data_IF_407151923634
#
_entry.id   IF_407151923634
#
_cell.length_a   1.000
_cell.length_b   1.000
_cell.length_c   1.000
_cell.angle_alpha   90.00
_cell.angle_beta   90.00
_cell.angle_gamma   90.00
#
_symmetry.space_group_name_H-M   'P 1'
#
loop_
_entity.id
_entity.type
_entity.pdbx_description
1 polymer ?
#
# COMPACT_ATOMS: atom_id res chain seq x y z
N UNK A 1 8.99 -28.31 -11.80
CA UNK A 1 8.22 -26.90 -11.05
C UNK A 1 7.16 -26.39 -11.98
N UNK A 2 5.76 -26.43 -11.53
CA UNK A 2 4.47 -25.66 -11.43
C UNK A 2 4.86 -24.55 -11.75
N UNK A 3 4.33 -23.56 -12.75
CA UNK A 3 4.40 -22.28 -12.96
C UNK A 3 3.91 -21.87 -12.27
N UNK A 4 4.06 -20.19 -11.70
CA UNK A 4 3.71 -19.37 -11.13
C UNK A 4 2.53 -18.66 -11.71
N UNK A 5 1.22 -18.42 -11.32
CA UNK A 5 0.37 -17.41 -11.56
C UNK A 5 0.99 -16.05 -11.64
N UNK A 6 0.73 -15.33 -12.47
CA UNK A 6 1.83 -13.99 -12.19
C UNK A 6 -0.06 -13.12 -13.06
N UNK A 7 -0.13 -12.36 -12.00
CA UNK A 7 -1.56 -11.39 -12.49
C UNK A 7 -0.60 -9.96 -13.09
N UNK A 8 -1.90 -9.39 -13.70
CA UNK A 8 -1.76 -7.92 -13.87
C UNK A 8 -2.47 -7.48 -12.72
N UNK A 9 -1.99 -5.82 -12.53
CA UNK A 9 -2.50 -4.28 -11.85
C UNK A 9 -4.14 -4.99 -12.06
N UNK A 10 -4.62 -4.87 -13.57
CA UNK A 10 -6.09 -4.97 -13.59
C UNK A 10 -6.72 -6.52 -13.68
N UNK A 11 -6.26 -7.74 -13.67
CA UNK A 11 -6.77 -8.77 -13.30
C UNK A 11 -7.00 -8.48 -11.80
N UNK A 12 -6.29 -8.71 -10.73
CA UNK A 12 -6.17 -7.99 -9.44
C UNK A 12 -6.56 -6.76 -8.56
N UNK A 13 -7.30 -5.62 -10.07
CA UNK A 13 -8.50 -4.70 -9.24
C UNK A 13 -10.04 -5.55 -9.94
N UNK A 14 -9.94 -6.39 -10.81
CA UNK A 14 -11.17 -7.28 -10.85
C UNK A 14 -11.53 -7.95 -9.97
N UNK A 15 -10.36 -8.95 -9.80
CA UNK A 15 -10.15 -9.75 -8.15
C UNK A 15 -10.83 -9.32 -6.20
N UNK A 16 -10.33 -7.85 -6.83
CA UNK A 16 -10.57 -7.36 -5.87
C UNK A 16 -12.06 -6.45 -5.86
N UNK A 17 -12.43 -5.90 -6.72
CA UNK A 17 -13.68 -5.14 -7.13
C UNK A 17 -14.89 -7.00 -6.72
N UNK A 18 -15.13 -8.13 -7.48
CA UNK A 18 -16.12 -8.40 -6.90
C UNK A 18 -15.51 -9.52 -5.73
N UNK A 19 -15.05 -9.17 -4.78
CA UNK A 19 -14.50 -9.48 -3.47
C UNK A 19 -14.15 -10.47 -3.17
N UNK A 20 -13.32 -11.00 -4.36
CA UNK A 20 -12.14 -12.65 -4.05
C UNK A 20 -11.42 -12.76 -2.94
N UNK A 21 -11.21 -11.68 -2.32
CA UNK A 21 -10.58 -11.57 -0.81
C UNK A 21 -10.96 -11.13 0.38
N UNK A 22 -12.87 -10.74 0.18
CA UNK A 22 -13.75 -10.38 1.38
C UNK A 22 -13.41 -11.57 2.92
N UNK A 23 -13.50 -12.49 2.36
CA UNK A 23 -13.65 -13.75 3.28
C UNK A 23 -12.32 -14.30 3.85
N UNK A 24 -11.24 -13.41 3.63
CA UNK A 24 -10.05 -14.05 3.64
C UNK A 24 -9.61 -12.59 4.75
N UNK A 25 -9.18 -13.26 6.34
CA UNK A 25 -8.84 -12.46 7.27
C UNK A 25 -7.18 -12.50 7.30
N UNK A 26 -6.58 -12.18 6.41
CA UNK A 26 -4.83 -11.60 5.92
C UNK A 26 -5.20 -10.71 4.42
N UNK A 27 -4.15 -9.98 4.97
CA UNK A 27 -3.82 -8.74 4.31
C UNK A 27 -2.92 -9.22 2.83
N UNK A 28 -3.77 -9.27 1.58
CA UNK A 28 -3.21 -9.24 0.27
C UNK A 28 -2.67 -8.40 -0.35
N UNK A 29 -1.28 -8.54 -1.02
CA UNK A 29 -1.01 -7.18 -1.92
C UNK A 29 -0.47 -7.77 -2.89
N UNK A 30 -0.54 -7.37 -4.48
CA UNK A 30 0.24 -7.47 -5.15
C UNK A 30 1.12 -6.83 -5.39
N UNK A 31 2.38 -8.25 -5.74
CA UNK A 31 3.96 -7.42 -5.62
C UNK A 31 4.60 -8.28 -7.14
N UNK A 32 4.76 -7.28 -7.84
CA UNK A 32 5.63 -7.98 -9.15
C UNK A 32 4.52 -9.08 -9.85
N UNK A 33 2.93 -8.61 -10.11
CA UNK A 33 2.35 -9.86 -10.30
C UNK A 33 2.32 -11.29 -9.38
N UNK A 34 2.82 -11.43 -7.98
CA UNK A 34 2.75 -12.51 -7.41
C UNK A 34 1.63 -11.45 -6.11
N UNK A 35 0.73 -12.63 -5.51
CA UNK A 35 -0.26 -12.48 -4.72
C UNK A 35 0.98 -12.81 -3.33
N UNK A 36 1.24 -11.57 -2.24
CA UNK A 36 1.78 -11.59 -1.46
C UNK A 36 0.65 -11.81 0.13
N UNK A 37 0.86 -12.71 0.95
CA UNK A 37 -0.18 -12.70 1.77
C UNK A 37 1.36 -11.55 3.14
N UNK A 38 0.41 -10.52 3.79
CA UNK A 38 1.21 -9.75 4.59
C UNK A 38 0.80 -10.41 6.11
N UNK A 39 1.43 -9.84 6.79
CA UNK A 39 1.42 -10.81 8.51
C UNK A 39 0.38 -9.82 8.75
N UNK A 40 -0.71 -9.75 9.92
CA UNK A 40 -1.29 -9.09 10.63
C UNK A 40 -0.61 -7.96 11.71
N UNK A 41 -1.13 -6.76 11.32
CA UNK A 41 -0.73 -5.66 12.05
C UNK A 41 -1.44 -6.52 13.46
N UNK A 42 -0.25 -5.96 15.00
CA UNK A 42 -0.32 -6.47 16.16
C UNK A 42 -0.39 -5.29 17.25
N UNK A 43 -0.84 -4.85 18.46
CA UNK A 43 -0.36 -4.05 19.21
C UNK A 43 1.12 -3.26 19.58
N UNK A 44 1.76 -3.56 19.14
CA UNK A 44 3.33 -3.13 19.37
C UNK A 44 3.56 -2.59 17.65
N UNK A 45 2.84 -3.14 16.40
CA UNK A 45 3.24 -2.66 15.01
C UNK A 45 2.51 -1.58 15.54
N UNK A 46 0.86 -1.20 15.80
CA UNK A 46 -0.30 -0.01 15.72
C UNK A 46 0.91 1.28 16.59
N UNK A 47 1.45 1.32 17.83
CA UNK A 47 2.18 1.71 18.63
C UNK A 47 3.58 2.38 17.83
N UNK A 48 4.61 1.35 16.80
CA UNK A 48 5.27 2.14 16.24
C UNK A 48 4.67 2.97 14.92
N UNK A 49 3.74 2.28 14.43
CA UNK A 49 3.11 3.18 13.19
C UNK A 49 2.61 4.79 13.93
N UNK A 50 2.04 4.80 15.31
CA UNK A 50 1.54 6.07 15.83
C UNK A 50 2.97 6.87 16.60
N UNK A 51 3.95 6.23 16.85
CA UNK A 51 4.87 7.07 16.89
C UNK A 51 5.95 7.63 15.67
N UNK A 52 5.71 6.94 14.67
CA UNK A 52 6.25 7.37 13.27
C UNK A 52 5.60 8.56 12.63
N UNK A 53 4.03 8.16 12.99
CA UNK A 53 3.51 9.69 12.07
C UNK A 53 3.23 10.63 13.09
N UNK A 54 3.77 10.16 14.39
CA UNK A 54 4.24 11.94 15.14
C UNK A 54 4.72 12.46 14.81
N UNK A 55 6.58 11.49 15.11
CA UNK A 55 7.84 11.92 14.44
C UNK A 55 8.11 12.55 13.14
N UNK A 56 7.59 12.03 12.31
CA UNK A 56 7.27 12.18 11.05
C UNK A 56 6.92 13.78 10.82
N UNK A 57 5.39 14.05 11.33
CA UNK A 57 4.84 15.59 11.37
C UNK A 57 5.78 16.78 11.99
N UNK A 58 6.13 15.95 13.13
CA UNK A 58 7.30 17.19 14.12
C UNK A 58 9.05 17.12 13.03
N UNK A 59 9.23 16.07 12.04
CA UNK A 59 10.16 16.69 11.38
C UNK A 59 10.26 16.66 10.12
N UNK A 60 9.35 16.66 9.56
CA UNK A 60 9.25 17.25 7.69
C UNK A 60 8.32 18.57 7.54
N UNK A 61 8.86 19.27 6.73
CA UNK A 61 8.27 20.57 6.28
C UNK A 61 6.67 20.32 5.10
N UNK A 62 5.65 20.40 6.38
CA UNK A 62 4.68 20.28 5.39
C UNK A 62 4.57 20.59 4.06
N UNK A 63 4.71 21.81 3.35
CA UNK A 63 4.93 22.56 2.29
C UNK A 63 5.53 21.84 1.59
N UNK A 64 6.07 20.15 1.80
CA UNK A 64 7.06 19.57 0.83
C UNK A 64 7.14 18.24 1.16
N UNK A 65 6.01 17.65 1.97
CA UNK A 65 5.83 16.59 1.73
C UNK A 65 4.33 16.26 3.28
N UNK A 66 3.51 14.97 2.17
CA UNK A 66 2.88 14.89 2.90
C UNK A 66 2.83 13.38 3.21
N UNK A 67 2.44 12.48 4.63
CA UNK A 67 2.35 11.72 5.17
C UNK A 67 0.67 11.08 4.68
N UNK A 68 0.93 9.87 4.41
CA UNK A 68 -0.20 8.91 4.50
C UNK A 68 0.10 7.13 4.76
N UNK A 69 -0.89 6.43 5.50
CA UNK A 69 -0.73 5.33 5.77
C UNK A 69 -1.72 4.16 5.01
N UNK A 70 -1.51 2.90 5.35
CA UNK A 70 -2.49 2.23 5.16
C UNK A 70 -2.96 2.44 4.01
N UNK A 71 -2.60 2.84 2.94
CA UNK A 71 -3.49 3.45 1.32
C UNK A 71 -2.45 2.27 0.10
N UNK A 72 -3.29 1.88 -0.62
CA UNK A 72 -2.76 0.80 -1.42
C UNK A 72 -2.09 1.65 -2.78
N UNK A 73 -0.36 1.33 -2.78
CA UNK A 73 0.25 2.38 -3.86
C UNK A 73 0.03 1.88 -5.11
N UNK A 74 -0.38 2.03 -6.12
CA UNK A 74 -0.40 1.49 -7.37
C UNK A 74 0.92 1.77 -8.16
N UNK A 75 1.42 1.36 -8.68
CA UNK A 75 2.86 0.95 -9.22
C UNK A 75 2.54 -0.19 -10.42
N UNK A 76 1.78 0.77 -11.56
CA UNK A 76 1.63 -0.08 -12.73
C UNK A 76 3.26 -0.69 -13.26
N UNK A 77 3.71 -0.25 -13.42
CA UNK A 77 5.36 -0.13 -14.38
C UNK A 77 5.89 -1.43 -13.71
N UNK A 78 5.36 -2.07 -12.55
CA UNK A 78 5.94 -3.03 -11.93
C UNK A 78 5.07 -4.19 -11.68
N UNK A 79 3.88 -3.95 -12.32
CA UNK A 79 2.30 -4.81 -11.39
C UNK A 79 2.34 -5.28 -10.05
N UNK A 80 2.55 -3.84 -9.37
CA UNK A 80 2.46 -3.92 -7.86
C UNK A 80 1.11 -3.05 -7.20
N UNK A 81 0.81 -3.78 -6.59
CA UNK A 81 -0.06 -2.92 -5.26
C UNK A 81 0.38 -2.77 -3.85
N UNK A 82 1.39 -2.94 -3.64
CA UNK A 82 1.56 -2.59 -2.37
C UNK A 82 0.84 -1.84 -1.23
N UNK A 83 0.63 -2.07 0.20
CA UNK A 83 0.15 -1.25 1.10
C UNK A 83 1.05 -0.86 2.13
N UNK A 84 1.87 -0.02 2.09
CA UNK A 84 2.87 0.47 2.63
C UNK A 84 2.34 1.27 4.23
N UNK A 85 2.91 0.61 5.68
CA UNK A 85 2.46 0.98 6.81
C UNK A 85 2.87 2.86 6.78
N UNK A 86 3.70 2.98 5.90
CA UNK A 86 3.72 4.90 5.89
C UNK A 86 4.72 5.48 4.36
N UNK A 87 3.96 6.49 4.15
CA UNK A 87 4.50 7.02 3.12
C UNK A 87 4.84 8.42 3.43
N UNK A 88 5.73 9.09 2.82
CA UNK A 88 6.45 10.14 2.75
C UNK A 88 6.26 10.28 1.34
N UNK A 89 5.26 11.26 1.16
CA UNK A 89 5.30 11.75 -0.67
C UNK A 89 5.29 13.40 -0.48
N UNK A 90 6.06 13.98 -1.70
CA UNK A 90 6.23 14.93 -1.83
C UNK A 90 5.23 15.70 -1.81
N UNK A 91 4.73 16.82 -1.35
CA UNK A 91 3.14 17.13 -0.61
C UNK A 91 3.16 18.53 -2.59
N UNK A 92 2.11 17.88 -3.28
CA UNK A 92 1.85 18.17 -4.32
C UNK A 92 0.05 17.71 -4.74
N UNK A 93 -0.51 19.04 -4.83
CA UNK A 93 -1.64 18.90 -5.09
C UNK A 93 -2.00 18.25 -6.60
N UNK A 94 -3.04 17.47 -6.57
CA UNK A 94 -3.00 16.59 -7.63
C UNK A 94 -3.33 17.61 -8.96
N UNK A 95 -4.65 18.64 -8.41
CA UNK A 95 -4.99 18.92 -9.56
C UNK A 95 -4.10 19.99 -10.88
N UNK A 96 -2.49 20.45 -9.87
CA UNK A 96 -1.25 21.12 -9.73
C UNK A 96 -0.61 20.29 -11.12
N UNK A 97 -0.83 19.01 -11.59
CA UNK A 97 -0.27 18.15 -12.26
C UNK A 97 -1.71 17.52 -13.61
N UNK A 98 -2.54 18.12 -13.92
CA UNK A 98 -3.83 17.20 -14.24
C UNK A 98 -4.74 18.83 -14.90
#
# INVERSE_FOLDING_TARGET
MLPTLHLTLAEYDTMVRVGAFDRIERKVELIRGELIETNPAGPLHDDLIAYLNTWSARNSRESQTLFTSQTGLDLPEVQSRPEPDLMWIRAARYRDAH
#
